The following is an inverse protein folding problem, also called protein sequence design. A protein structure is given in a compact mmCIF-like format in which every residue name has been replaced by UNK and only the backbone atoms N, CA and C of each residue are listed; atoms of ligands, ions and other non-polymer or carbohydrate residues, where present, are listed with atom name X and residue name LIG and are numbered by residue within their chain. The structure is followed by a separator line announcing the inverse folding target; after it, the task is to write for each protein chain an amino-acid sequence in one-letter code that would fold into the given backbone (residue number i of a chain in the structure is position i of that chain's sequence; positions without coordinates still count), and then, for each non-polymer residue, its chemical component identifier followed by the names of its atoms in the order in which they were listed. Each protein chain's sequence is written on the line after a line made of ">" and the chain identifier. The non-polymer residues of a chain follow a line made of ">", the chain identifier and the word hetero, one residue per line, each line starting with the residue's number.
data_IF_398930923310
#
_entry.id   IF_398930923310
#
_cell.length_a   1.000
_cell.length_b   1.000
_cell.length_c   1.000
_cell.angle_alpha   90.00
_cell.angle_beta   90.00
_cell.angle_gamma   90.00
#
_symmetry.space_group_name_H-M   'P 1'
#
loop_
_entity.id
_entity.type
_entity.pdbx_description
1 polymer ?
#
# COMPACT_ATOMS: atom_id res chain seq x y z
N UNK A 1 23.90 -4.35 51.60
CA UNK A 1 22.88 -5.74 51.09
C UNK A 1 22.18 -5.92 50.06
N UNK A 2 22.29 -5.53 49.25
CA UNK A 2 21.93 -5.39 47.67
C UNK A 2 22.17 -4.81 46.15
N UNK A 3 23.02 -6.03 45.68
CA UNK A 3 23.95 -6.61 44.66
C UNK A 3 23.49 -7.50 43.90
N UNK A 4 22.50 -8.11 44.23
CA UNK A 4 22.16 -10.05 43.50
C UNK A 4 21.09 -9.79 42.39
N UNK A 5 20.19 -8.67 42.08
CA UNK A 5 19.26 -8.66 41.29
C UNK A 5 19.51 -8.66 39.70
N UNK A 6 19.92 -8.38 39.23
CA UNK A 6 20.30 -7.68 37.96
C UNK A 6 20.83 -8.55 37.09
N UNK A 7 21.30 -9.69 37.67
CA UNK A 7 22.29 -10.97 36.20
C UNK A 7 20.95 -12.10 36.24
N UNK A 8 19.63 -11.96 36.46
CA UNK A 8 18.62 -12.57 36.27
C UNK A 8 17.64 -12.31 34.80
N UNK A 9 17.34 -10.93 34.89
CA UNK A 9 17.00 -10.33 34.19
C UNK A 9 17.85 -10.73 32.69
N UNK A 10 18.92 -10.10 32.47
CA UNK A 10 20.00 -10.34 31.23
C UNK A 10 19.82 -11.79 30.55
N UNK A 11 19.63 -12.80 31.33
CA UNK A 11 19.50 -14.68 30.86
C UNK A 11 18.03 -14.96 29.64
N UNK A 12 17.26 -13.94 30.72
CA UNK A 12 15.99 -14.02 30.22
C UNK A 12 15.64 -13.73 28.91
N UNK A 13 16.29 -12.32 28.87
CA UNK A 13 16.51 -11.64 27.71
C UNK A 13 17.02 -12.61 26.79
N UNK A 14 17.80 -12.84 26.90
CA UNK A 14 18.86 -13.62 25.76
C UNK A 14 17.70 -15.04 25.64
N UNK A 15 17.49 -15.85 26.17
CA UNK A 15 16.30 -16.99 25.89
C UNK A 15 14.93 -16.46 25.39
N UNK A 16 14.61 -14.98 25.36
CA UNK A 16 13.69 -15.06 25.01
C UNK A 16 13.86 -14.05 22.96
N UNK A 17 14.74 -13.64 23.28
CA UNK A 17 15.35 -12.98 21.93
C UNK A 17 16.46 -14.62 20.77
N UNK A 18 16.92 -15.56 21.15
CA UNK A 18 17.02 -16.60 21.00
C UNK A 18 15.85 -17.60 20.40
N UNK A 19 14.71 -17.71 21.27
CA UNK A 19 13.23 -18.02 20.68
C UNK A 19 12.82 -17.49 19.56
N UNK A 20 12.47 -16.05 19.92
CA UNK A 20 12.01 -14.96 18.87
C UNK A 20 12.97 -15.10 17.31
N UNK A 21 13.99 -14.90 17.72
CA UNK A 21 14.56 -15.76 16.18
C UNK A 21 14.56 -16.74 15.69
N UNK A 22 14.39 -18.06 16.68
CA UNK A 22 14.48 -19.10 16.41
C UNK A 22 12.78 -19.35 15.97
N UNK A 23 11.81 -18.97 16.08
CA UNK A 23 10.37 -18.97 15.71
C UNK A 23 10.51 -17.69 14.26
N UNK A 24 10.79 -16.50 14.38
CA UNK A 24 10.54 -15.71 13.14
C UNK A 24 11.59 -15.78 12.27
N UNK A 25 12.45 -16.60 12.34
CA UNK A 25 12.98 -16.45 10.76
C UNK A 25 12.47 -17.64 9.98
N UNK A 26 11.72 -19.01 10.55
CA UNK A 26 11.30 -19.85 9.33
C UNK A 26 10.02 -19.25 8.67
N UNK A 27 9.21 -18.21 9.92
CA UNK A 27 8.28 -17.55 9.62
C UNK A 27 8.39 -16.80 8.53
N UNK A 28 9.73 -15.44 8.31
CA UNK A 28 10.34 -15.04 7.32
C UNK A 28 10.67 -15.87 6.27
N UNK A 29 11.22 -16.90 6.30
CA UNK A 29 11.43 -17.61 5.35
C UNK A 29 10.20 -18.05 4.11
N UNK A 30 9.26 -18.65 4.97
CA UNK A 30 7.98 -18.71 4.98
C UNK A 30 6.90 -17.45 3.65
N UNK A 31 7.11 -16.54 4.16
CA UNK A 31 6.82 -15.39 3.99
C UNK A 31 7.67 -15.02 2.40
N UNK A 32 9.47 -15.19 2.42
CA UNK A 32 9.81 -15.09 1.11
C UNK A 32 9.81 -15.83 0.08
N UNK A 33 9.20 -17.16 0.60
CA UNK A 33 9.07 -17.74 -0.86
C UNK A 33 8.44 -17.81 -1.59
N UNK A 34 7.03 -17.25 -1.61
CA UNK A 34 6.62 -16.83 -3.06
C UNK A 34 7.27 -16.02 -3.81
N UNK A 35 7.69 -14.85 -3.35
CA UNK A 35 8.93 -13.84 -4.09
C UNK A 35 9.82 -14.69 -4.50
N UNK A 36 10.60 -15.36 -3.99
CA UNK A 36 11.62 -16.27 -4.46
C UNK A 36 11.21 -16.72 -5.46
N UNK A 37 9.84 -17.34 -5.69
CA UNK A 37 9.65 -18.11 -6.61
C UNK A 37 8.88 -17.22 -8.08
N UNK A 38 8.60 -16.09 -7.67
CA UNK A 38 8.33 -14.99 -8.75
C UNK A 38 9.64 -14.73 -9.58
N UNK A 39 10.52 -14.68 -8.98
CA UNK A 39 12.12 -14.28 -9.23
C UNK A 39 12.56 -15.70 -10.23
N UNK A 40 11.86 -17.10 -9.73
CA UNK A 40 12.59 -18.01 -10.75
C UNK A 40 11.37 -17.85 -11.84
N UNK A 41 10.00 -17.87 -12.06
CA UNK A 41 9.12 -17.83 -13.02
C UNK A 41 9.35 -16.31 -13.88
N UNK A 42 10.28 -15.68 -13.58
CA UNK A 42 10.68 -14.65 -14.31
C UNK A 42 12.09 -14.95 -15.14
N UNK A 43 12.39 -16.51 -14.71
CA UNK A 43 13.50 -16.75 -15.57
C UNK A 43 13.30 -18.25 -16.49
N UNK A 44 11.93 -18.42 -16.18
CA UNK A 44 11.80 -19.66 -16.67
C UNK A 44 11.26 -19.15 -18.20
N UNK A 45 11.36 -20.04 -19.22
CA UNK A 45 10.91 -19.97 -20.48
C UNK A 45 9.18 -20.34 -20.88
N UNK A 46 8.28 -20.13 -21.81
CA UNK A 46 7.39 -20.31 -21.26
C UNK A 46 6.75 -21.69 -21.23
N UNK A 47 7.70 -22.57 -22.17
CA UNK A 47 6.74 -24.22 -21.79
C UNK A 47 7.40 -25.07 -20.64
N UNK A 48 8.35 -23.80 -19.87
CA UNK A 48 8.45 -24.52 -18.47
C UNK A 48 7.56 -24.27 -17.38
N UNK A 49 7.24 -22.90 -17.58
CA UNK A 49 6.09 -22.41 -16.78
C UNK A 49 4.74 -23.87 -16.41
N UNK A 50 4.27 -24.54 -17.56
CA UNK A 50 3.68 -25.34 -17.75
C UNK A 50 3.66 -26.92 -16.96
N UNK A 51 5.31 -27.23 -16.41
CA UNK A 51 5.97 -27.94 -16.22
C UNK A 51 5.26 -28.26 -15.13
N UNK A 52 5.37 -30.09 -14.26
CA UNK A 52 5.22 -30.58 -13.55
C UNK A 52 5.95 -30.39 -11.77
N UNK A 53 7.47 -30.26 -12.85
CA UNK A 53 8.51 -30.23 -12.04
C UNK A 53 8.64 -28.11 -11.14
N UNK A 54 8.66 -28.81 -9.90
CA UNK A 54 8.76 -27.74 -8.78
C UNK A 54 10.57 -27.32 -8.93
N UNK A 55 10.67 -26.53 -9.78
CA UNK A 55 12.18 -25.68 -10.06
C UNK A 55 12.15 -24.79 -8.93
N UNK A 56 13.33 -24.72 -8.38
CA UNK A 56 13.68 -24.05 -7.48
C UNK A 56 15.54 -23.17 -7.49
N UNK A 57 15.85 -23.42 -8.93
CA UNK A 57 17.05 -22.24 -9.84
C UNK A 57 16.74 -21.91 -10.36
N UNK A 58 17.06 -20.67 -10.92
CA UNK A 58 16.94 -19.67 -11.92
C UNK A 58 17.59 -20.26 -13.25
N UNK A 59 16.59 -19.58 -14.11
CA UNK A 59 17.10 -19.96 -15.96
C UNK A 59 17.66 -19.25 -16.96
N UNK A 60 18.14 -19.54 -18.23
CA UNK A 60 18.80 -18.31 -18.67
C UNK A 60 17.94 -17.40 -19.35
N UNK A 61 16.83 -17.47 -19.44
CA UNK A 61 15.61 -16.77 -20.29
C UNK A 61 15.26 -15.68 -20.02
N UNK A 62 15.63 -15.28 -18.84
CA UNK A 62 15.16 -13.74 -18.00
C UNK A 62 15.20 -12.22 -19.20
N UNK A 63 16.70 -12.44 -19.65
CA UNK A 63 16.91 -10.97 -20.85
C UNK A 63 15.30 -11.45 -22.28
N UNK A 64 15.21 -13.02 -22.59
CA UNK A 64 14.53 -13.32 -23.28
C UNK A 64 12.92 -12.60 -23.14
N UNK A 65 12.40 -13.24 -21.65
CA UNK A 65 11.55 -12.59 -20.99
C UNK A 65 10.92 -11.37 -20.81
N UNK A 66 11.65 -10.63 -20.44
CA UNK A 66 12.10 -9.10 -20.30
C UNK A 66 12.19 -8.54 -21.54
N UNK A 67 12.36 -8.88 -22.60
CA UNK A 67 12.26 -8.28 -24.12
C UNK A 67 11.14 -8.70 -24.48
N UNK A 68 10.44 -10.15 -24.37
CA UNK A 68 9.08 -10.05 -25.23
C UNK A 68 8.32 -9.31 -24.20
N UNK A 69 8.13 -9.43 -23.02
CA UNK A 69 7.03 -8.37 -22.10
C UNK A 69 7.39 -7.08 -22.61
N UNK A 70 8.25 -6.57 -23.08
CA UNK A 70 8.32 -4.97 -23.54
C UNK A 70 7.76 -5.03 -24.99
N UNK A 71 7.94 -5.95 -25.75
CA UNK A 71 7.60 -5.62 -27.00
C UNK A 71 6.01 -6.00 -27.10
N UNK A 72 5.27 -6.95 -26.07
CA UNK A 72 4.27 -7.46 -26.16
C UNK A 72 3.37 -6.22 -25.05
N UNK A 73 3.57 -5.55 -24.28
CA UNK A 73 2.99 -5.31 -23.14
C UNK A 73 3.27 -3.28 -23.02
N UNK A 74 4.48 -2.79 -24.17
CA UNK A 74 5.47 -1.59 -23.93
C UNK A 74 5.38 -1.69 -21.90
N UNK A 75 5.90 -2.71 -21.35
CA UNK A 75 5.83 -2.35 -19.95
C UNK A 75 6.56 -1.30 -19.45
N UNK A 76 7.76 -0.95 -19.93
CA UNK A 76 7.93 0.35 -19.12
C UNK A 76 7.65 1.65 -19.48
N UNK A 77 6.36 1.40 -19.91
CA UNK A 77 5.60 2.66 -20.22
C UNK A 77 4.26 2.31 -19.42
N UNK A 78 3.72 1.27 -19.09
CA UNK A 78 3.19 0.98 -18.14
C UNK A 78 3.39 1.53 -16.70
N UNK A 79 4.69 1.20 -16.51
CA UNK A 79 5.55 1.38 -15.35
C UNK A 79 5.33 2.87 -15.01
N UNK A 80 5.71 3.70 -16.06
CA UNK A 80 6.00 5.13 -16.41
C UNK A 80 4.77 5.80 -16.00
N UNK A 81 3.51 5.27 -16.42
CA UNK A 81 2.53 5.62 -16.08
C UNK A 81 1.46 5.54 -14.52
N UNK A 82 1.98 4.36 -14.43
CA UNK A 82 1.46 3.90 -12.71
C UNK A 82 2.54 4.98 -11.66
N UNK A 83 3.68 5.11 -12.19
CA UNK A 83 5.23 5.61 -11.24
C UNK A 83 4.25 7.42 -11.18
N UNK A 84 3.95 8.01 -12.50
CA UNK A 84 3.55 9.17 -12.77
C UNK A 84 2.18 9.15 -11.91
N UNK A 85 1.53 8.14 -12.03
CA UNK A 85 -0.24 8.60 -11.47
C UNK A 85 0.08 8.71 -9.98
N UNK A 86 0.86 7.62 -9.20
CA UNK A 86 1.39 6.77 -7.62
C UNK A 86 1.54 8.51 -7.32
N UNK A 87 2.42 9.16 -7.87
CA UNK A 87 3.22 10.05 -7.37
C UNK A 87 2.72 11.43 -7.48
N UNK A 88 2.06 12.00 -8.45
CA UNK A 88 0.77 12.75 -8.60
C UNK A 88 -0.46 12.63 -7.32
N UNK A 89 -1.04 11.57 -7.42
CA UNK A 89 -2.35 11.05 -6.60
C UNK A 89 -1.74 11.52 -5.38
N UNK A 90 -0.65 11.02 -5.17
CA UNK A 90 -0.02 10.32 -3.31
C UNK A 90 0.54 11.97 -2.78
N UNK A 91 0.83 13.20 -3.56
CA UNK A 91 1.43 14.16 -3.41
C UNK A 91 -0.05 14.90 -3.29
N UNK A 92 -1.27 14.76 -4.31
CA UNK A 92 -2.27 15.59 -3.80
C UNK A 92 -3.18 15.34 -2.92
N UNK A 93 -3.51 13.85 -2.61
CA UNK A 93 -4.18 13.29 -1.71
C UNK A 93 -3.58 14.20 -0.07
N UNK A 94 -2.32 13.52 0.00
CA UNK A 94 -1.60 13.83 0.88
C UNK A 94 -1.52 15.45 1.61
N UNK A 95 -1.48 16.35 0.88
CA UNK A 95 -1.77 17.94 0.53
C UNK A 95 -2.99 17.98 1.11
N UNK A 96 -4.42 17.68 0.41
CA UNK A 96 -5.56 17.79 0.85
C UNK A 96 -5.57 17.22 2.41
N UNK A 97 -5.32 16.00 2.58
CA UNK A 97 -5.72 15.26 3.56
C UNK A 97 -5.51 16.06 5.20
N UNK A 98 -3.85 16.50 4.60
CA UNK A 98 -3.23 17.24 5.59
C UNK A 98 -3.76 18.29 5.99
N UNK A 99 -4.26 19.54 4.86
CA UNK A 99 -4.85 20.64 5.44
C UNK A 99 -6.61 20.16 5.51
N UNK A 100 -7.18 19.23 5.64
CA UNK A 100 -8.38 19.12 6.13
C UNK A 100 -8.13 18.48 7.76
N UNK A 101 -7.24 17.69 7.64
CA UNK A 101 -7.30 17.20 8.90
C UNK A 101 -6.23 18.47 9.94
N UNK A 102 -5.69 19.10 9.47
CA UNK A 102 -5.29 20.14 10.38
C UNK A 102 -6.35 21.14 10.80
N UNK A 103 -7.18 21.28 10.01
CA UNK A 103 -8.21 22.09 10.08
C UNK A 103 -9.34 21.61 11.20
N UNK A 104 -9.73 20.77 11.08
CA UNK A 104 -10.20 19.71 11.81
C UNK A 104 -9.80 19.52 13.24
N UNK A 105 -8.40 19.16 13.38
CA UNK A 105 -7.77 19.70 14.20
C UNK A 105 -7.45 20.68 15.44
N UNK A 106 -7.29 21.83 14.46
CA UNK A 106 -6.78 23.13 15.45
C UNK A 106 -8.21 24.27 15.31
N UNK A 107 -9.00 24.13 14.44
CA UNK A 107 -10.07 25.48 14.01
C UNK A 107 -11.08 24.56 14.98
N UNK A 108 -12.15 26.01 15.24
CA UNK A 108 -13.23 25.81 15.80
C UNK A 108 -14.08 26.28 14.69
N UNK A 109 -15.25 25.83 14.38
CA UNK A 109 -16.00 26.35 13.16
C UNK A 109 -17.31 25.94 13.31
N UNK A 110 -18.31 26.59 12.91
CA UNK A 110 -19.88 25.55 13.22
C UNK A 110 -20.01 25.02 12.04
N UNK A 111 -19.79 23.59 12.11
CA UNK A 111 -20.38 22.46 11.40
C UNK A 111 -18.94 21.63 11.39
N UNK A 112 -18.43 21.72 12.59
CA UNK A 112 -17.06 20.69 12.50
C UNK A 112 -17.87 19.32 12.37
N UNK A 113 -18.66 19.03 13.51
CA UNK A 113 -19.17 18.00 13.42
C UNK A 113 -20.04 17.46 12.50
N UNK A 114 -21.00 18.09 11.93
CA UNK A 114 -21.19 17.43 10.41
C UNK A 114 -20.50 16.90 9.84
N UNK A 115 -19.44 18.09 9.32
CA UNK A 115 -18.26 17.27 8.28
C UNK A 115 -17.60 15.91 8.65
N UNK A 116 -16.96 16.01 10.41
CA UNK A 116 -16.74 14.78 10.42
C UNK A 116 -17.77 13.38 10.96
N UNK A 117 -18.88 13.61 10.96
CA UNK A 117 -19.87 12.81 10.63
C UNK A 117 -20.12 12.18 9.15
N UNK A 118 -20.14 12.87 8.40
CA UNK A 118 -19.87 12.91 6.87
C UNK A 118 -18.80 12.29 6.58
N UNK A 119 -18.02 12.53 7.14
CA UNK A 119 -16.16 11.48 6.88
C UNK A 119 -16.09 10.16 7.42
N UNK A 120 -17.01 10.14 8.30
CA UNK A 120 -17.45 8.79 9.22
C UNK A 120 -18.80 8.27 8.24
N UNK A 121 -19.26 8.56 7.90
CA UNK A 121 -20.39 7.85 6.86
C UNK A 121 -19.68 7.06 5.85
N UNK A 122 -18.86 8.63 5.05
CA UNK A 122 -18.03 7.80 3.88
C UNK A 122 -17.80 6.11 3.87
N UNK A 123 -16.96 6.14 5.21
CA UNK A 123 -15.65 4.95 5.54
C UNK A 123 -17.04 3.67 5.91
N UNK A 124 -17.99 4.16 6.12
CA UNK A 124 -19.17 2.42 6.17
C UNK A 124 -19.46 2.31 4.88
N UNK A 125 -19.61 3.08 3.84
CA UNK A 125 -20.22 2.61 2.12
C UNK A 125 -19.06 1.88 1.62
N UNK A 126 -19.11 0.67 1.54
CA UNK A 126 -18.22 -0.63 0.88
C UNK A 126 -18.44 0.08 -0.67
N UNK A 127 -16.40 -0.41 -0.73
CA UNK A 127 -16.42 0.41 -2.47
C UNK A 127 -17.21 -0.04 -3.49
N UNK A 128 -17.88 -1.35 -3.47
CA UNK A 128 -18.39 -1.83 -4.45
C UNK A 128 -19.58 -0.81 -5.37
N UNK A 129 -20.52 0.19 -3.75
CA UNK A 129 -21.33 0.36 -4.32
C UNK A 129 -21.33 1.67 -4.69
N UNK A 130 -20.26 2.20 -4.46
CA UNK A 130 -19.31 3.64 -5.03
C UNK A 130 -19.15 3.73 -6.49
N UNK A 131 -18.36 2.57 -6.64
CA UNK A 131 -17.51 2.38 -7.52
C UNK A 131 -18.69 2.47 -9.18
N UNK A 132 -20.00 1.77 -9.30
CA UNK A 132 -20.61 2.18 -10.61
C UNK A 132 -21.25 3.59 -10.65
N UNK A 133 -21.51 4.45 -9.33
CA UNK A 133 -22.30 5.55 -9.67
C UNK A 133 -20.30 6.67 -10.17
N UNK A 134 -19.89 6.16 -9.58
CA UNK A 134 -18.03 7.27 -9.68
C UNK A 134 -17.51 6.44 -11.29
N UNK A 135 -18.19 5.43 -11.54
CA UNK A 135 -18.03 5.33 -13.34
C UNK A 135 -18.89 5.99 -14.26
N UNK A 136 -20.34 6.17 -14.05
CA UNK A 136 -20.97 6.87 -14.67
C UNK A 136 -20.56 8.40 -14.92
N UNK A 137 -20.07 8.87 -13.47
CA UNK A 137 -20.10 10.54 -13.37
C UNK A 137 -18.99 11.00 -13.93
N UNK A 138 -18.11 9.47 -14.10
CA UNK A 138 -16.36 10.01 -14.60
C UNK A 138 -16.60 9.58 -16.05
N UNK A 139 -16.97 8.42 -16.46
CA UNK A 139 -17.35 7.90 -18.41
C UNK A 139 -18.30 8.57 -18.96
N UNK A 140 -19.48 9.21 -18.48
CA UNK A 140 -20.55 9.65 -18.81
C UNK A 140 -20.87 10.70 -18.74
N UNK A 141 -20.59 11.66 -18.00
CA UNK A 141 -21.54 12.89 -17.23
C UNK A 141 -20.11 14.02 -17.78
N UNK A 142 -18.87 13.48 -17.19
CA UNK A 142 -18.07 14.13 -17.57
C UNK A 142 -17.03 14.08 -18.89
N UNK A 143 -17.27 13.18 -19.41
CA UNK A 143 -16.37 12.65 -20.34
C UNK A 143 -15.15 11.87 -20.30
N UNK A 144 -14.98 11.73 -19.16
CA UNK A 144 -13.38 11.82 -19.07
C UNK A 144 -12.76 10.22 -19.00
N UNK A 145 -13.61 9.58 -20.03
CA UNK A 145 -13.29 8.06 -19.77
C UNK A 145 -11.82 7.74 -20.66
N UNK A 146 -10.97 6.85 -19.92
CA UNK A 146 -9.47 6.62 -20.60
C UNK A 146 -8.45 7.40 -20.36
N UNK A 147 -9.01 8.49 -19.46
CA UNK A 147 -7.94 9.40 -18.56
C UNK A 147 -7.06 9.30 -17.64
N UNK A 148 -6.01 10.01 -17.26
CA UNK A 148 -5.45 10.08 -15.99
C UNK A 148 -6.19 10.96 -14.87
N UNK A 149 -6.65 11.62 -15.21
CA UNK A 149 -7.49 12.57 -14.51
C UNK A 149 -8.74 11.75 -13.82
N UNK A 150 -9.19 10.53 -14.76
CA UNK A 150 -10.47 9.49 -13.73
C UNK A 150 -9.49 8.24 -13.17
N UNK A 151 -8.36 8.36 -12.76
CA UNK A 151 -7.87 7.68 -11.95
C UNK A 151 -7.61 8.33 -10.73
N UNK A 152 -6.61 9.64 -10.91
CA UNK A 152 -6.51 10.53 -9.73
C UNK A 152 -7.56 11.44 -9.00
N UNK A 153 -8.44 11.66 -9.72
CA UNK A 153 -9.40 13.21 -8.87
C UNK A 153 -10.83 11.96 -8.57
N UNK A 154 -11.33 11.14 -8.43
CA UNK A 154 -12.15 10.34 -7.59
C UNK A 154 -11.57 9.97 -6.54
N UNK A 155 -10.32 9.40 -6.27
CA UNK A 155 -9.85 9.04 -4.76
C UNK A 155 -9.04 9.60 -4.36
N UNK A 156 -8.65 11.34 -4.77
CA UNK A 156 -8.46 12.47 -4.42
C UNK A 156 -8.56 12.37 -2.81
N UNK A 157 -9.87 12.36 -2.21
CA UNK A 157 -10.14 12.86 -1.10
C UNK A 157 -10.05 11.45 -0.32
N UNK A 158 -8.84 11.07 0.74
CA UNK A 158 -9.11 9.71 1.28
C UNK A 158 -9.39 10.29 2.77
N UNK A 159 -10.68 9.98 3.37
CA UNK A 159 -11.69 9.97 4.70
C UNK A 159 -10.62 9.56 5.30
N UNK A 160 -9.80 8.23 5.20
CA UNK A 160 -9.28 7.93 6.70
C UNK A 160 -8.27 8.50 6.69
N UNK A 161 -7.53 8.96 5.84
CA UNK A 161 -5.83 9.34 5.88
C UNK A 161 -6.49 11.08 6.79
N UNK A 162 -7.73 11.71 6.16
CA UNK A 162 -8.20 13.18 6.94
C UNK A 162 -8.20 12.77 8.88
N UNK A 163 -8.61 11.89 8.93
CA UNK A 163 -9.06 11.35 10.26
C UNK A 163 -7.49 11.34 10.99
N UNK A 164 -7.00 10.12 10.27
CA UNK A 164 -5.40 9.96 10.79
C UNK A 164 -4.59 11.21 10.86
N UNK A 165 -4.77 12.12 9.81
CA UNK A 165 -3.98 13.04 10.32
C UNK A 165 -4.70 14.37 10.91
N UNK A 166 -6.16 14.10 11.56
CA UNK A 166 -6.47 14.98 12.42
C UNK A 166 -6.03 14.30 13.76
N UNK A 167 -6.04 13.12 14.04
CA UNK A 167 -5.50 12.27 15.57
C UNK A 167 -3.98 12.76 15.36
N UNK A 168 -3.42 12.71 14.88
CA UNK A 168 -1.94 12.72 14.69
C UNK A 168 -1.39 14.46 15.18
N UNK A 169 -2.39 15.52 14.60
CA UNK A 169 -1.93 16.94 14.54
C UNK A 169 -2.69 17.21 16.34
N UNK A 170 -3.49 16.76 16.81
CA UNK A 170 -4.52 16.11 17.58
C UNK A 170 -3.62 16.00 19.08
N UNK A 171 -2.09 15.34 18.89
CA UNK A 171 -1.71 14.56 19.88
C UNK A 171 -0.03 15.57 19.99
N UNK A 172 -0.18 16.61 19.20
CA UNK A 172 0.66 17.58 19.28
C UNK A 172 0.45 18.81 20.22
N UNK A 173 1.20 18.80 21.01
CA UNK A 173 1.14 20.38 22.17
C UNK A 173 1.02 21.60 21.14
N UNK A 174 0.04 22.19 21.41
CA UNK A 174 -0.38 23.46 20.82
C UNK A 174 0.26 24.99 21.50
#
# INVERSE_FOLDING_TARGET
>A
MSSHSSSRRSSARLGRSIALHLFLTPLALIWLFPLWMMVIFSTMPDRGIFSPSIELLPHGSFLDNVNNLQRDTNFIGAIGISVSVAVTYTFLSVLLTSMAGWALARYQFFGKGVVVAIILGTITLPYAVVLIPQFIMVARDFKLANTWVALIVPPLFNSLGVLFMRQSFSMMPG
#
